data_IF_981023767511
#
_entry.id   IF_981023767511
#
_cell.length_a   1.000
_cell.length_b   1.000
_cell.length_c   1.000
_cell.angle_alpha   90.00
_cell.angle_beta   90.00
_cell.angle_gamma   90.00
#
_symmetry.space_group_name_H-M   'P 1'
#
loop_
_entity.id
_entity.type
_entity.pdbx_description
1 polymer ?
#
# COMPACT_ATOMS: atom_id res chain seq x y z
N UNK A 1 26.53 -2.74 -4.54
CA UNK A 1 25.77 -3.44 -5.39
C UNK A 1 24.29 -4.11 -4.73
N UNK A 2 23.32 -3.42 -4.30
CA UNK A 2 21.99 -4.07 -3.79
C UNK A 2 21.17 -5.24 -5.04
N UNK A 3 20.27 -6.15 -4.21
CA UNK A 3 19.85 -7.37 -4.93
C UNK A 3 18.22 -6.89 -5.14
N UNK A 4 17.47 -5.85 -4.26
CA UNK A 4 16.28 -5.24 -4.06
C UNK A 4 15.97 -4.02 -2.74
N UNK A 5 15.31 -2.93 -3.22
CA UNK A 5 14.90 -2.10 -2.77
C UNK A 5 13.34 -2.60 -2.16
N UNK A 6 13.32 -2.49 -0.49
CA UNK A 6 12.19 -2.72 -0.18
C UNK A 6 11.75 -1.04 0.39
N UNK A 7 10.39 -0.44 0.28
CA UNK A 7 9.61 0.75 0.55
C UNK A 7 8.98 0.44 1.06
N UNK A 8 8.30 1.38 2.39
CA UNK A 8 6.74 1.19 2.53
C UNK A 8 5.88 2.32 1.87
N UNK A 9 4.66 1.77 1.61
CA UNK A 9 3.70 2.11 0.45
C UNK A 9 2.75 3.45 1.17
N UNK A 10 2.75 3.49 2.01
CA UNK A 10 1.65 4.48 3.27
C UNK A 10 2.53 5.72 3.07
N UNK A 11 2.31 6.25 2.10
CA UNK A 11 2.80 8.08 2.27
C UNK A 11 3.91 8.09 1.87
N UNK A 12 4.94 7.36 0.96
CA UNK A 12 6.43 7.24 0.83
C UNK A 12 6.85 7.09 -0.22
N UNK A 13 5.84 7.39 -1.49
CA UNK A 13 6.14 7.67 -2.85
C UNK A 13 7.41 7.93 -3.53
N UNK A 14 7.61 9.64 -3.15
CA UNK A 14 8.88 9.72 -2.78
C UNK A 14 10.04 8.83 -3.50
N UNK A 15 9.97 7.94 -2.37
CA UNK A 15 11.52 6.96 -1.84
C UNK A 15 11.64 6.28 -2.95
N UNK A 16 10.62 5.88 -3.98
CA UNK A 16 10.70 4.85 -4.76
C UNK A 16 11.77 4.95 -5.63
N UNK A 17 12.18 6.39 -6.34
CA UNK A 17 13.53 6.53 -6.34
C UNK A 17 15.11 5.96 -6.06
N UNK A 18 14.69 5.42 -4.87
CA UNK A 18 15.73 4.58 -4.46
C UNK A 18 15.92 2.91 -5.25
N UNK A 19 14.96 2.55 -6.34
CA UNK A 19 15.58 1.73 -6.70
C UNK A 19 15.90 1.99 -8.56
N UNK A 20 15.60 3.29 -8.69
CA UNK A 20 16.81 3.71 -9.45
C UNK A 20 17.97 3.65 -9.05
N UNK A 21 18.24 4.42 -7.93
CA UNK A 21 19.89 5.12 -7.37
C UNK A 21 20.69 4.02 -6.86
N UNK A 22 19.90 2.53 -6.60
CA UNK A 22 20.54 1.83 -6.28
C UNK A 22 20.45 0.12 -7.51
N UNK A 23 20.11 0.93 -8.77
CA UNK A 23 19.94 -0.52 -10.04
C UNK A 23 19.42 -1.52 -9.53
N UNK A 24 18.27 -1.79 -8.96
CA UNK A 24 17.67 -2.83 -7.90
C UNK A 24 15.93 -2.71 -8.05
N UNK A 25 15.50 -3.74 -7.91
CA UNK A 25 13.76 -3.79 -8.47
C UNK A 25 13.28 -3.31 -7.12
N UNK A 26 12.17 -3.00 -7.14
CA UNK A 26 11.25 -2.31 -6.05
C UNK A 26 10.33 -3.34 -5.76
N UNK A 27 10.36 -3.42 -4.46
CA UNK A 27 9.48 -4.36 -3.80
C UNK A 27 8.63 -3.16 -2.94
N UNK A 28 7.42 -3.11 -2.67
CA UNK A 28 6.91 -2.55 -1.60
C UNK A 28 5.89 -2.94 -0.63
N UNK A 29 5.96 -2.88 0.94
CA UNK A 29 5.59 -3.19 1.95
C UNK A 29 3.99 -2.06 2.18
N UNK A 30 3.39 -2.71 2.56
CA UNK A 30 2.09 -1.94 3.14
C UNK A 30 1.93 -3.04 4.24
N UNK A 31 2.02 -1.64 5.55
CA UNK A 31 1.77 -1.51 6.88
C UNK A 31 0.08 -1.74 7.50
N UNK A 32 -0.77 -1.63 6.29
CA UNK A 32 -2.27 -1.58 6.22
C UNK A 32 -2.85 -2.42 5.89
N UNK A 33 -2.15 -3.62 4.99
CA UNK A 33 -2.46 -4.49 4.07
C UNK A 33 -3.05 -3.93 2.86
N UNK A 34 -4.37 -4.43 2.22
CA UNK A 34 -4.82 -4.13 1.22
C UNK A 34 -5.40 -3.17 1.10
N UNK A 35 -5.34 -2.22 0.50
CA UNK A 35 -5.74 -0.62 0.09
C UNK A 35 -5.72 0.03 -0.99
N UNK A 36 -6.25 1.39 -0.82
CA UNK A 36 -6.06 2.20 -2.40
C UNK A 36 -4.36 2.62 -2.76
N UNK A 37 -4.06 2.53 -1.78
CA UNK A 37 -2.17 3.17 -1.95
C UNK A 37 -2.02 1.67 -2.72
N UNK A 38 -2.42 0.81 -2.31
CA UNK A 38 -1.41 -0.85 -2.87
C UNK A 38 -2.53 -0.97 -3.98
N UNK A 39 -3.31 -1.17 -4.03
CA UNK A 39 -4.41 -1.64 -5.66
C UNK A 39 -3.85 -0.44 -7.12
N UNK A 40 -3.38 0.74 -6.28
CA UNK A 40 -3.26 1.55 -7.32
C UNK A 40 -1.91 1.18 -7.98
N UNK A 41 -0.50 1.07 -7.26
CA UNK A 41 0.41 0.15 -7.49
C UNK A 41 0.27 -0.66 -9.01
N UNK A 42 -0.62 -1.79 -8.94
CA UNK A 42 -0.50 -2.91 -9.59
C UNK A 42 -2.10 -3.05 -10.14
N UNK A 43 -2.90 -1.66 -10.33
CA UNK A 43 -3.64 -2.13 -11.02
C UNK A 43 -4.94 -3.19 -10.71
N UNK A 44 -5.09 -3.09 -9.13
CA UNK A 44 -6.26 -4.16 -8.64
C UNK A 44 -7.48 -3.04 -8.47
N UNK A 45 -8.31 -3.98 -8.85
CA UNK A 45 -10.13 -3.26 -8.49
C UNK A 45 -10.23 -3.12 -7.14
N UNK A 46 -10.95 -1.86 -6.68
CA UNK A 46 -11.13 -2.13 -5.43
C UNK A 46 -12.64 -0.98 -5.56
N UNK A 47 -13.59 -1.41 -5.70
CA UNK A 47 -15.06 -0.60 -5.46
C UNK A 47 -15.33 -0.21 -4.53
N UNK A 48 -15.47 1.21 -4.32
CA UNK A 48 -15.81 1.56 -2.97
C UNK A 48 -17.37 1.43 -2.58
N UNK A 49 -18.20 0.79 -3.28
CA UNK A 49 -19.62 0.41 -2.62
C UNK A 49 -19.51 -0.88 -2.22
N UNK A 50 -18.40 -1.40 -2.29
CA UNK A 50 -17.94 -2.83 -1.41
C UNK A 50 -16.91 -2.88 -0.42
N UNK A 51 -15.71 -2.07 -0.95
CA UNK A 51 -14.65 -2.15 0.23
C UNK A 51 -15.06 -0.75 1.04
N UNK A 52 -15.23 -1.24 2.47
CA UNK A 52 -15.48 0.11 3.20
C UNK A 52 -13.94 1.33 3.09
N UNK A 53 -14.15 2.35 3.81
CA UNK A 53 -13.10 3.32 3.43
C UNK A 53 -12.59 3.29 4.85
N UNK A 54 -10.83 3.39 5.26
CA UNK A 54 -10.05 3.34 5.98
C UNK A 54 -10.55 3.75 7.15
N UNK A 55 -10.62 4.90 7.04
CA UNK A 55 -11.29 6.03 8.45
C UNK A 55 -13.14 5.85 8.67
N UNK A 56 -13.53 5.13 7.81
CA UNK A 56 -14.75 5.20 8.21
C UNK A 56 -15.33 3.27 8.79
N UNK A 57 -15.36 3.49 10.06
CA UNK A 57 -15.91 2.05 10.73
C UNK A 57 -16.94 0.83 10.21
N UNK A 58 -17.16 1.04 9.24
CA UNK A 58 -18.43 0.19 7.98
C UNK A 58 -17.92 -1.53 8.39
N UNK A 59 -18.92 -2.09 8.57
CA UNK A 59 -18.68 -3.15 8.14
C UNK A 59 -18.46 -3.52 6.77
N UNK A 60 -18.32 -4.88 6.47
CA UNK A 60 -18.41 -5.17 5.28
C UNK A 60 -19.50 -5.38 4.38
N UNK A 61 -20.71 -5.32 5.15
CA UNK A 61 -22.09 -5.76 4.66
C UNK A 61 -22.70 -3.90 5.14
N UNK A 62 -22.50 -3.12 3.84
CA UNK A 62 -23.09 -1.40 4.23
C UNK A 62 -24.39 -1.36 3.51
N UNK A 63 -25.34 -0.45 4.10
CA UNK A 63 -26.55 -0.36 3.63
C UNK A 63 -26.46 0.56 2.71
N UNK A 64 -27.77 0.80 2.29
CA UNK A 64 -27.49 1.76 0.83
C UNK A 64 -26.90 3.05 1.34
N UNK A 65 -27.71 4.15 2.60
CA UNK A 65 -26.73 5.46 2.85
C UNK A 65 -25.70 5.13 3.13
N UNK A 66 -25.01 3.68 4.00
CA UNK A 66 -23.73 3.81 4.27
C UNK A 66 -23.05 3.66 3.08
N UNK A 67 -23.14 2.76 2.08
CA UNK A 67 -22.40 2.97 0.56
C UNK A 67 -22.36 4.23 -0.12
N UNK A 68 -23.18 4.96 -0.07
CA UNK A 68 -23.37 6.05 -0.70
C UNK A 68 -22.30 7.43 0.41
N UNK A 69 -22.51 7.30 1.29
CA UNK A 69 -21.67 8.26 2.17
C UNK A 69 -19.71 7.24 2.22
N UNK A 70 -19.80 6.29 2.29
CA UNK A 70 -18.62 5.61 1.81
C UNK A 70 -17.93 6.17 0.48
N UNK A 71 -18.83 5.77 -0.51
CA UNK A 71 -18.74 6.29 -1.92
C UNK A 71 -17.98 7.88 -2.02
N UNK A 72 -18.59 8.79 -1.34
CA UNK A 72 -18.30 10.40 -0.93
C UNK A 72 -17.28 10.73 -0.39
N UNK A 73 -16.83 10.01 1.04
CA UNK A 73 -15.32 10.16 1.73
C UNK A 73 -14.47 9.45 0.43
N UNK A 74 -14.59 8.32 0.19
CA UNK A 74 -13.35 8.07 -0.97
C UNK A 74 -13.35 8.66 -1.84
N UNK A 75 -14.15 9.60 -3.15
CA UNK A 75 -13.66 10.61 -3.46
C UNK A 75 -13.09 11.54 -3.08
N UNK A 76 -13.40 12.28 -1.80
CA UNK A 76 -12.86 12.82 -1.18
C UNK A 76 -11.30 13.02 -1.37
N UNK A 77 -11.21 11.90 -0.23
CA UNK A 77 -9.86 11.12 0.04
C UNK A 77 -9.11 10.65 -1.09
N UNK A 78 -9.53 10.53 -2.34
CA UNK A 78 -8.94 10.24 -3.36
C UNK A 78 -8.82 11.81 -4.35
N UNK A 79 -8.94 12.68 -4.52
CA UNK A 79 -9.49 14.02 -5.22
C UNK A 79 -7.60 14.39 -4.02
N UNK A 80 -8.61 14.49 -2.29
CA UNK A 80 -6.98 15.09 -2.28
C UNK A 80 -5.68 14.01 -2.22
N UNK A 81 -5.69 13.08 -2.55
CA UNK A 81 -4.54 12.57 -2.59
C UNK A 81 -3.87 13.03 -3.84
N UNK A 82 -4.71 12.81 -4.99
CA UNK A 82 -4.12 13.31 -6.60
C UNK A 82 -3.99 14.84 -6.55
N UNK A 83 -4.57 15.69 -5.81
CA UNK A 83 -4.44 17.14 -6.33
C UNK A 83 -3.39 17.55 -4.95
N UNK A 84 -3.13 16.90 -4.23
CA UNK A 84 -2.84 17.11 -3.14
C UNK A 84 -1.38 17.18 -3.22
N UNK A 85 -1.41 15.67 -2.43
CA UNK A 85 -0.32 15.62 -2.06
C UNK A 85 0.67 14.60 -3.20
N UNK A 86 0.11 13.91 -4.08
CA UNK A 86 0.71 13.41 -5.09
C UNK A 86 1.83 14.00 -5.75
N UNK A 87 1.48 15.91 -6.21
CA UNK A 87 2.46 16.47 -6.44
C UNK A 87 3.21 16.92 -5.66
N UNK A 88 3.02 16.71 -4.32
CA UNK A 88 4.15 17.13 -3.37
C UNK A 88 5.42 16.13 -3.42
N UNK A 89 5.09 14.79 -3.39
CA UNK A 89 5.51 13.79 -3.10
C UNK A 89 6.18 13.54 -4.79
N UNK A 90 5.90 13.86 -6.00
CA UNK A 90 6.84 14.22 -7.34
C UNK A 90 7.56 15.18 -7.38
N UNK A 91 7.69 16.30 -6.70
CA UNK A 91 8.24 17.18 -6.32
C UNK A 91 10.08 17.11 -5.18
N UNK A 92 9.09 16.04 -4.55
CA UNK A 92 9.77 15.61 -3.76
C UNK A 92 10.99 14.79 -4.18
N UNK A 93 10.32 13.63 -5.30
CA UNK A 93 11.36 12.40 -5.97
C UNK A 93 12.35 13.59 -7.11
N UNK A 94 11.77 14.36 -7.72
CA UNK A 94 12.51 14.81 -8.89
C UNK A 94 13.72 15.94 -8.18
N UNK A 95 13.24 16.45 -7.01
CA UNK A 95 14.79 16.79 -5.84
C UNK A 95 15.86 16.28 -5.45
N UNK A 96 15.05 14.84 -5.18
CA UNK A 96 15.72 13.81 -4.89
C UNK A 96 16.41 12.85 -5.74
N UNK A 97 15.69 12.97 -6.88
CA UNK A 97 16.59 11.91 -7.55
C UNK A 97 16.89 12.81 -8.94
N UNK A 98 17.23 13.67 -9.10
CA UNK A 98 17.56 14.32 -10.43
C UNK A 98 18.28 13.55 -11.47
N UNK A 99 18.74 12.41 -11.47
CA UNK A 99 19.34 11.48 -12.32
C UNK A 99 18.32 10.16 -12.72
N UNK A 100 17.12 10.44 -11.90
CA UNK A 100 16.16 9.28 -12.34
C UNK A 100 16.03 9.12 -13.72
N UNK A 101 15.95 8.55 -14.13
CA UNK A 101 16.19 7.37 -15.34
C UNK A 101 14.34 7.32 -15.91
N UNK A 102 13.26 6.93 -14.91
CA UNK A 102 12.17 7.13 -15.28
C UNK A 102 11.26 8.07 -14.29
N UNK A 103 10.21 8.58 -15.33
CA UNK A 103 8.78 9.54 -14.47
C UNK A 103 8.62 9.05 -12.99
N UNK A 104 8.31 10.19 -12.44
CA UNK A 104 7.45 9.28 -10.83
C UNK A 104 6.04 8.72 -11.29
N UNK A 105 5.40 9.27 -12.29
CA UNK A 105 4.36 8.21 -12.44
C UNK A 105 4.83 6.55 -13.08
N UNK A 106 5.52 6.39 -13.95
CA UNK A 106 6.49 5.31 -14.26
C UNK A 106 6.78 4.41 -13.52
N UNK A 107 7.74 5.48 -12.00
CA UNK A 107 8.05 4.55 -10.86
C UNK A 107 6.88 3.78 -10.14
N UNK A 108 5.87 4.71 -10.13
CA UNK A 108 4.77 4.02 -9.17
C UNK A 108 4.32 2.90 -9.88
N UNK A 109 4.13 2.72 -10.96
CA UNK A 109 3.88 1.64 -11.79
C UNK A 109 5.15 0.35 -12.23
N UNK A 110 6.11 0.83 -11.62
CA UNK A 110 7.02 0.27 -11.96
C UNK A 110 7.55 -0.95 -10.62
N UNK A 111 6.41 -1.57 -9.98
CA UNK A 111 6.79 -2.23 -8.40
C UNK A 111 6.41 -3.61 -8.66
N UNK A 112 7.39 -4.24 -8.92
CA UNK A 112 7.54 -6.02 -9.01
C UNK A 112 7.53 -6.36 -7.96
N UNK A 113 6.54 -6.27 -7.19
CA UNK A 113 6.19 -7.14 -5.75
C UNK A 113 5.41 -6.06 -4.81
N UNK A 114 4.38 -6.44 -4.24
CA UNK A 114 3.45 -5.52 -3.04
C UNK A 114 3.22 -6.88 -2.03
N UNK A 115 4.12 -6.68 -1.12
CA UNK A 115 4.13 -7.21 0.36
C UNK A 115 2.66 -6.54 0.89
N UNK A 116 1.86 -7.45 2.01
CA UNK A 116 0.58 -6.93 2.50
C UNK A 116 0.79 -7.33 4.28
N UNK A 117 0.69 -6.47 4.78
CA UNK A 117 0.71 -6.98 6.32
C UNK A 117 -1.21 -6.98 6.66
N UNK A 118 -1.23 -8.47 6.24
CA UNK A 118 -2.81 -8.89 6.18
C UNK A 118 -2.78 -10.31 6.36
N UNK A 119 -3.38 -11.09 6.67
CA UNK A 119 -3.91 -12.72 6.28
C UNK A 119 -5.21 -12.86 6.03
N UNK A 120 -5.31 -13.51 4.69
CA UNK A 120 -6.78 -14.30 4.68
C UNK A 120 -7.82 -14.67 5.78
N UNK A 121 -7.18 -15.41 6.98
CA UNK A 121 -7.78 -16.00 7.92
C UNK A 121 -9.02 -15.10 8.92
N UNK A 122 -8.10 -13.31 8.54
CA UNK A 122 -8.17 -12.51 9.57
C UNK A 122 -9.09 -11.35 8.79
N UNK A 123 -8.55 -11.22 7.53
CA UNK A 123 -8.92 -9.95 6.19
C UNK A 123 -10.21 -10.71 5.78
N UNK A 124 -10.87 -9.46 5.26
CA UNK A 124 -12.34 -9.62 4.31
C UNK A 124 -11.48 -10.28 2.75
N UNK A 125 -12.65 -11.20 2.19
CA UNK A 125 -12.50 -11.52 0.65
C UNK A 125 -11.87 -10.23 0.47
N UNK A 126 -10.80 -10.27 -1.07
CA UNK A 126 -10.40 -9.18 -1.53
C UNK A 126 -9.93 -9.55 -2.96
N UNK A 127 -10.34 -9.26 -4.21
CA UNK A 127 -9.04 -9.55 -5.25
C UNK A 127 -8.00 -9.11 -5.02
N UNK A 128 -6.63 -9.70 -5.25
CA UNK A 128 -5.38 -9.76 -5.35
C UNK A 128 -4.55 -9.51 -7.21
N UNK A 129 -4.09 -8.85 -7.36
CA UNK A 129 -2.92 -8.97 -8.32
C UNK A 129 -1.73 -10.14 -7.91
N UNK A 130 -1.98 -10.83 -9.21
CA UNK A 130 -0.27 -12.07 -8.60
C UNK A 130 0.64 -11.71 -7.85
N UNK A 131 0.85 -10.31 -8.14
CA UNK A 131 2.07 -10.16 -7.53
C UNK A 131 1.82 -8.92 -6.48
N UNK A 132 0.65 -9.40 -5.52
CA UNK A 132 0.32 -9.06 -4.38
C UNK A 132 0.65 -10.64 -3.33
N UNK A 133 1.25 -10.19 -2.22
CA UNK A 133 1.52 -11.17 -1.57
C UNK A 133 1.04 -10.99 0.14
N UNK A 134 0.21 -11.32 0.26
CA UNK A 134 -0.08 -11.91 2.11
C UNK A 134 1.27 -12.19 2.91
N UNK A 135 1.89 -11.54 3.94
CA UNK A 135 3.40 -11.57 4.60
C UNK A 135 2.75 -11.72 6.21
N UNK A 136 1.17 -11.15 6.38
CA UNK A 136 1.30 -11.02 7.86
C UNK A 136 1.87 -11.35 8.83
N UNK A 137 2.67 -10.33 9.19
CA UNK A 137 3.47 -10.47 10.89
C UNK A 137 4.94 -10.84 10.17
N UNK A 138 5.13 -10.67 9.11
CA UNK A 138 7.07 -10.66 8.72
C UNK A 138 7.99 -10.06 9.86
N UNK A 139 7.13 -9.23 10.84
CA UNK A 139 7.82 -8.60 11.81
C UNK A 139 7.75 -9.24 13.36
N UNK A 140 7.17 -10.74 12.84
CA UNK A 140 7.14 -11.60 14.88
C UNK A 140 8.08 -12.14 14.52
N UNK A 141 8.79 -11.99 15.28
CA UNK A 141 9.67 -12.72 15.96
C UNK A 141 9.20 -14.45 16.52
N UNK A 142 9.80 -15.03 16.20
CA UNK A 142 9.49 -16.39 16.88
C UNK A 142 9.34 -16.23 18.90
N UNK A 143 8.54 -17.26 19.01
CA UNK A 143 8.27 -16.31 20.93
C UNK A 143 9.02 -17.18 21.32
N UNK A 144 9.63 -16.63 22.56
CA UNK A 144 10.49 -16.68 23.39
C UNK A 144 9.42 -17.88 24.09
N UNK A 145 10.41 -19.08 24.84
CA UNK A 145 9.63 -19.92 25.90
C UNK A 145 8.70 -19.14 27.12
N UNK A 146 7.82 -19.94 27.44
CA UNK A 146 7.25 -19.40 28.69
C UNK A 146 7.88 -19.80 29.82
N UNK A 147 8.04 -18.46 30.43
CA UNK A 147 8.57 -18.72 32.29
C UNK A 147 7.83 -20.14 32.95
N UNK A 148 8.59 -20.86 33.70
CA UNK A 148 8.42 -22.14 34.12
C UNK A 148 6.83 -21.96 34.98
N UNK A 149 6.88 -20.89 35.70
CA UNK A 149 5.78 -20.11 36.34
C UNK A 149 4.55 -20.12 35.07
N UNK A 150 4.07 -19.57 34.30
CA UNK A 150 3.38 -19.67 33.07
C UNK A 150 3.10 -20.94 32.37
N UNK A 151 3.69 -22.20 32.28
CA UNK A 151 3.85 -23.06 31.76
C UNK A 151 2.84 -24.12 32.47
#
# INVERSE_FOLDING_TARGET
>A
KFDLVIAETFLTESLYGFAQHFDAPLITYSTFGNSMWTNDLVGTPAPPSHVAHFLLSFADQMSFWERLGNVAATIVDRLAFELYYLPVQKQMYKEGFPNAKISFEEQMQNVSLVFLNQHFSVSSPRPYAPNMIEVGGIQVEKPKALPEDLQ
#
